data_IF_677858392163
#
_entry.id   IF_677858392163
#
_cell.length_a   1.000
_cell.length_b   1.000
_cell.length_c   1.000
_cell.angle_alpha   90.00
_cell.angle_beta   90.00
_cell.angle_gamma   90.00
#
_symmetry.space_group_name_H-M   'P 1'
#
loop_
_entity.id
_entity.type
_entity.pdbx_description
1 polymer ?
#
# COMPACT_ATOMS: atom_id res chain seq x y z
N UNK A 1 19.85 15.93 10.46
CA UNK A 1 19.17 16.39 9.17
C UNK A 1 18.34 17.08 10.84
N UNK A 2 17.67 18.56 10.27
CA UNK A 2 17.01 19.04 10.86
C UNK A 2 15.44 19.14 10.52
N UNK A 3 14.48 18.98 10.85
CA UNK A 3 12.75 18.90 10.36
C UNK A 3 12.24 19.89 10.83
N UNK A 4 11.60 20.72 9.95
CA UNK A 4 10.84 21.78 10.15
C UNK A 4 9.36 21.73 10.54
N UNK A 5 8.59 22.42 10.52
CA UNK A 5 6.97 22.50 10.54
C UNK A 5 6.87 22.42 9.27
N UNK A 6 5.72 21.91 8.90
CA UNK A 6 5.17 21.24 8.11
C UNK A 6 3.53 21.80 8.27
N UNK A 7 3.32 22.74 7.81
CA UNK A 7 1.66 23.38 8.02
C UNK A 7 0.46 22.61 7.48
N UNK A 8 -0.52 21.93 7.61
CA UNK A 8 -1.68 21.77 6.77
C UNK A 8 -2.70 22.88 6.63
N UNK A 9 -2.66 22.85 5.40
CA UNK A 9 -3.31 24.11 4.57
C UNK A 9 -4.71 23.83 4.69
N UNK A 10 -4.60 22.22 3.72
CA UNK A 10 -5.97 21.94 2.73
C UNK A 10 -6.42 21.10 3.72
N UNK A 11 -8.20 21.13 4.43
CA UNK A 11 -8.85 20.24 5.11
C UNK A 11 -8.09 19.75 6.32
N UNK A 12 -6.91 20.61 7.18
CA UNK A 12 -6.30 20.41 8.04
C UNK A 12 -5.42 19.30 8.48
N UNK A 13 -5.18 18.44 6.94
CA UNK A 13 -4.31 17.56 7.26
C UNK A 13 -3.11 17.42 6.10
N UNK A 14 -3.62 18.34 4.81
CA UNK A 14 -2.49 17.71 4.00
C UNK A 14 -1.73 19.24 3.86
N UNK A 15 -0.40 19.26 3.37
CA UNK A 15 0.22 20.41 3.21
C UNK A 15 0.43 21.39 2.34
N UNK A 16 -0.60 21.26 1.42
CA UNK A 16 -0.34 22.24 -0.02
C UNK A 16 -2.33 21.74 -0.32
N UNK A 17 -2.42 22.22 -1.62
CA UNK A 17 -3.65 22.06 -2.19
C UNK A 17 -3.70 21.19 -3.19
N UNK A 18 -4.13 20.22 -3.35
CA UNK A 18 -4.31 18.92 -4.50
C UNK A 18 -3.84 19.95 -5.79
N UNK A 19 -4.76 20.59 -5.97
CA UNK A 19 -4.22 21.22 -7.43
C UNK A 19 -2.55 21.07 -7.74
N UNK A 20 -2.07 21.99 -6.35
CA UNK A 20 -0.76 22.31 -6.77
C UNK A 20 0.35 21.61 -6.77
N UNK A 21 -0.04 20.12 -5.80
CA UNK A 21 0.41 19.28 -5.61
C UNK A 21 0.51 18.20 -6.99
N UNK A 22 -0.53 18.28 -7.74
CA UNK A 22 -0.69 18.05 -9.10
C UNK A 22 0.57 18.61 -9.98
N UNK A 23 0.09 20.02 -9.98
CA UNK A 23 0.76 20.86 -11.12
C UNK A 23 2.31 20.45 -10.74
N UNK A 24 3.30 20.37 -9.65
CA UNK A 24 4.71 20.28 -9.15
C UNK A 24 4.72 19.17 -10.12
N UNK A 25 3.96 17.98 -9.92
CA UNK A 25 4.41 16.83 -10.34
C UNK A 25 4.43 16.69 -11.48
N UNK A 26 3.28 17.40 -12.12
CA UNK A 26 3.26 17.31 -13.87
C UNK A 26 4.52 17.94 -14.50
N UNK A 27 5.07 18.86 -14.17
CA UNK A 27 5.76 19.69 -14.40
C UNK A 27 7.48 19.30 -14.05
N UNK A 28 7.42 17.99 -13.17
CA UNK A 28 8.58 17.65 -13.15
C UNK A 28 8.83 16.21 -14.17
N UNK A 29 7.62 15.35 -14.41
CA UNK A 29 7.34 14.58 -15.48
C UNK A 29 7.32 15.08 -16.44
N UNK A 30 6.84 16.33 -17.07
CA UNK A 30 7.37 16.62 -18.06
C UNK A 30 9.24 17.04 -18.59
N UNK A 31 9.98 17.99 -17.15
CA UNK A 31 10.82 18.26 -17.57
C UNK A 31 11.65 16.48 -18.20
N UNK A 32 11.21 15.50 -17.56
CA UNK A 32 11.99 14.28 -18.17
C UNK A 32 10.80 13.83 -19.00
N UNK A 33 10.53 14.46 -20.19
CA UNK A 33 9.86 13.88 -21.63
C UNK A 33 9.23 12.87 -21.16
N UNK A 34 8.52 12.85 -19.91
CA UNK A 34 7.41 11.40 -19.49
C UNK A 34 5.87 12.26 -19.72
N UNK A 35 4.98 11.84 -20.41
CA UNK A 35 3.36 12.34 -20.66
C UNK A 35 2.52 11.63 -19.38
N UNK A 36 2.11 12.10 -18.53
CA UNK A 36 0.97 11.61 -17.56
C UNK A 36 -0.47 11.34 -18.01
N UNK A 37 -1.02 10.19 -17.92
CA UNK A 37 -2.29 10.30 -18.47
C UNK A 37 -3.48 10.14 -17.67
N UNK A 38 -3.99 10.54 -17.01
CA UNK A 38 -5.21 10.66 -15.62
C UNK A 38 -6.72 9.99 -15.94
N UNK A 39 -7.46 8.85 -15.49
CA UNK A 39 -8.54 8.59 -15.93
C UNK A 39 -9.37 8.22 -14.46
N UNK A 40 -10.01 8.65 -14.19
CA UNK A 40 -10.95 8.87 -12.77
C UNK A 40 -12.18 8.11 -13.11
N UNK A 41 -12.86 7.08 -12.30
CA UNK A 41 -13.82 6.20 -11.88
C UNK A 41 -14.79 6.53 -10.45
N UNK A 42 -16.04 6.77 -10.59
CA UNK A 42 -16.78 7.31 -9.77
C UNK A 42 -17.35 6.10 -8.96
N UNK A 43 -17.68 6.08 -7.92
CA UNK A 43 -18.73 4.82 -7.16
C UNK A 43 -19.74 5.55 -6.21
N UNK A 44 -20.76 5.88 -6.51
CA UNK A 44 -21.87 6.56 -6.05
C UNK A 44 -22.53 5.13 -5.72
N UNK A 45 -23.42 5.80 -4.15
CA UNK A 45 -24.02 4.33 -3.53
C UNK A 45 -24.94 5.57 -2.77
N UNK A 46 -26.15 5.75 -2.82
CA UNK A 46 -26.80 6.27 -2.16
C UNK A 46 -26.34 8.16 -1.71
N UNK A 47 -26.57 8.35 -3.06
CA UNK A 47 -25.98 10.30 -2.92
C UNK A 47 -24.35 9.99 -2.08
N UNK A 48 -23.65 8.96 -2.08
CA UNK A 48 -22.32 9.41 -1.87
C UNK A 48 -21.36 9.17 -2.20
N UNK A 49 -20.46 9.37 -2.92
CA UNK A 49 -19.42 9.20 -3.73
C UNK A 49 -17.72 8.92 -3.49
N UNK A 50 -17.20 7.84 -3.76
CA UNK A 50 -16.04 7.51 -3.61
C UNK A 50 -15.17 7.47 -4.70
N UNK A 51 -14.19 7.68 -4.88
CA UNK A 51 -13.28 8.49 -6.35
C UNK A 51 -12.00 7.37 -6.12
N UNK A 52 -12.17 6.38 -7.56
CA UNK A 52 -10.41 5.67 -8.01
C UNK A 52 -9.72 6.22 -8.93
N UNK A 53 -8.60 6.10 -9.14
CA UNK A 53 -8.19 6.78 -10.58
C UNK A 53 -7.39 6.23 -10.87
N UNK A 54 -6.46 6.01 -11.95
CA UNK A 54 -5.71 5.51 -13.08
C UNK A 54 -4.56 6.70 -13.31
N UNK A 55 -3.74 6.48 -13.01
CA UNK A 55 -1.96 7.26 -13.66
C UNK A 55 -1.21 6.90 -14.14
N UNK A 56 -1.21 6.65 -15.53
CA UNK A 56 -0.29 6.36 -16.97
C UNK A 56 0.63 7.09 -17.23
N UNK A 57 2.15 6.55 -17.22
CA UNK A 57 3.01 6.91 -17.83
C UNK A 57 3.15 6.11 -19.05
N UNK A 58 2.58 6.48 -20.04
CA UNK A 58 2.78 6.78 -21.26
C UNK A 58 3.60 5.57 -22.20
N UNK A 59 4.89 7.21 -21.89
CA UNK A 59 6.38 6.02 -22.40
C UNK A 59 6.70 4.89 -21.93
N UNK A 60 6.75 4.53 -20.75
CA UNK A 60 6.88 3.67 -19.86
C UNK A 60 5.86 2.41 -19.54
N UNK A 61 4.00 2.79 -20.06
CA UNK A 61 3.43 1.50 -19.62
C UNK A 61 3.29 1.59 -18.17
N UNK A 62 3.39 2.01 -16.82
CA UNK A 62 3.80 1.88 -15.90
C UNK A 62 2.87 2.90 -15.54
N UNK A 63 1.78 2.31 -14.65
CA UNK A 63 0.73 3.18 -13.25
C UNK A 63 0.52 2.99 -12.23
N UNK A 64 -0.40 4.20 -11.46
CA UNK A 64 -0.61 4.24 -10.38
C UNK A 64 -1.58 4.53 -9.73
N UNK A 65 -2.52 4.36 -8.73
CA UNK A 65 -3.93 4.36 -8.51
C UNK A 65 -3.88 5.53 -7.44
N UNK A 66 -4.78 6.26 -7.67
CA UNK A 66 -5.23 7.08 -6.89
C UNK A 66 -6.54 6.98 -5.90
N UNK A 67 -6.40 7.47 -4.73
CA UNK A 67 -7.92 7.07 -3.85
C UNK A 67 -7.96 8.81 -3.08
N UNK A 68 -9.55 8.77 -2.96
CA UNK A 68 -9.52 9.69 -2.19
C UNK A 68 -11.43 10.31 -1.84
N UNK A 69 -11.82 11.35 -1.03
CA UNK A 69 -12.94 11.52 -0.93
C UNK A 69 -13.81 12.68 -1.82
N UNK A 70 -12.54 13.04 -2.50
CA UNK A 70 -12.81 14.01 -3.70
C UNK A 70 -12.24 14.07 -4.78
N UNK A 71 -13.03 14.22 -6.07
CA UNK A 71 -11.92 14.28 -7.36
C UNK A 71 -11.01 14.93 -7.37
N UNK A 72 -10.46 15.92 -6.20
CA UNK A 72 -9.58 16.37 -6.20
C UNK A 72 -8.10 15.76 -5.73
N UNK A 73 -8.74 15.36 -4.54
CA UNK A 73 -8.12 14.52 -3.46
C UNK A 73 -7.41 13.42 -4.29
N UNK A 74 -7.79 13.06 -4.94
CA UNK A 74 -8.23 11.35 -5.71
C UNK A 74 -6.81 11.60 -6.79
N UNK A 75 -7.16 12.34 -7.69
CA UNK A 75 -6.01 13.18 -8.47
C UNK A 75 -5.01 13.09 -7.82
N UNK A 76 -5.02 13.99 -6.79
CA UNK A 76 -3.37 14.23 -5.92
C UNK A 76 -2.60 13.10 -5.33
N UNK A 77 -3.82 11.90 -4.84
CA UNK A 77 -3.55 10.36 -4.19
C UNK A 77 -2.32 10.04 -5.60
N UNK A 78 -3.41 9.77 -7.21
CA UNK A 78 -2.26 9.40 -7.99
C UNK A 78 -1.11 9.90 -8.22
N UNK A 79 -1.35 11.07 -8.63
CA UNK A 79 0.12 11.90 -8.52
C UNK A 79 1.46 11.59 -7.93
N UNK A 80 0.58 11.74 -6.45
CA UNK A 80 1.68 11.44 -5.17
C UNK A 80 2.45 10.01 -5.47
N UNK A 81 1.65 9.03 -5.60
CA UNK A 81 1.79 7.53 -5.72
C UNK A 81 3.04 7.34 -6.92
N UNK A 82 2.60 8.11 -8.07
CA UNK A 82 3.14 7.64 -9.03
C UNK A 82 4.66 8.80 -8.39
N UNK A 83 5.07 9.90 -8.26
CA UNK A 83 5.86 10.74 -7.54
C UNK A 83 6.93 9.71 -6.39
N UNK A 84 5.91 8.79 -5.39
CA UNK A 84 6.81 7.73 -4.73
C UNK A 84 7.32 6.95 -5.65
N UNK A 85 6.87 5.72 -6.73
CA UNK A 85 7.02 4.68 -7.38
C UNK A 85 7.98 5.05 -8.33
N UNK A 86 7.46 6.19 -9.05
CA UNK A 86 9.07 6.69 -9.89
C UNK A 86 10.23 6.95 -8.75
N UNK A 87 10.34 7.13 -8.15
CA UNK A 87 12.24 7.95 -7.57
C UNK A 87 11.91 6.66 -6.47
N UNK A 88 11.44 5.61 -6.23
CA UNK A 88 11.57 4.65 -5.59
C UNK A 88 11.92 2.83 -6.73
N UNK A 89 11.78 3.33 -7.77
CA UNK A 89 12.27 2.66 -9.14
C UNK A 89 11.33 1.25 -8.63
N UNK A 90 9.89 1.30 -8.33
CA UNK A 90 9.47 0.53 -7.75
C UNK A 90 7.93 0.72 -8.73
N UNK A 91 8.57 -0.22 -9.92
CA UNK A 91 7.78 -0.42 -10.76
C UNK A 91 6.93 -1.51 -11.08
N UNK A 92 5.68 -1.43 -11.10
CA UNK A 92 4.31 -2.08 -11.95
C UNK A 92 4.02 -1.89 -13.04
N UNK A 93 4.96 -2.59 -13.99
CA UNK A 93 4.79 -2.16 -15.69
C UNK A 93 3.09 -3.16 -16.14
N UNK A 94 2.45 -2.45 -16.94
CA UNK A 94 1.31 -3.14 -16.71
C UNK A 94 1.56 -3.31 -18.54
N UNK A 95 2.19 -2.51 -19.54
CA UNK A 95 3.18 -3.40 -20.47
C UNK A 95 4.25 -2.36 -20.86
N UNK A 96 4.86 -3.49 -21.28
CA UNK A 96 5.81 -3.15 -22.24
C UNK A 96 5.84 -2.06 -23.70
N UNK A 97 6.10 -0.63 -23.40
CA UNK A 97 5.93 -0.17 -24.80
C UNK A 97 7.40 -0.18 -25.76
N UNK A 98 7.29 0.53 -26.74
CA UNK A 98 8.74 0.31 -27.56
C UNK A 98 9.09 1.70 -27.05
N UNK A 99 8.61 2.66 -26.80
CA UNK A 99 9.20 3.88 -26.28
C UNK A 99 10.18 3.76 -25.58
N UNK A 100 10.16 2.75 -24.08
CA UNK A 100 10.71 2.03 -22.96
C UNK A 100 12.29 2.22 -22.86
N UNK A 101 12.73 2.17 -24.75
CA UNK A 101 14.17 2.21 -24.95
C UNK A 101 14.44 3.54 -24.98
N UNK A 102 13.76 4.22 -25.15
CA UNK A 102 14.47 5.73 -25.21
C UNK A 102 14.58 6.20 -23.99
N UNK A 103 14.08 5.39 -23.06
CA UNK A 103 14.62 6.11 -21.75
C UNK A 103 15.21 5.00 -20.77
N UNK A 104 15.56 4.28 -21.27
CA UNK A 104 16.72 2.80 -20.48
C UNK A 104 17.50 3.61 -19.82
N UNK A 105 18.12 4.78 -20.08
CA UNK A 105 18.91 5.57 -19.10
C UNK A 105 18.64 6.02 -17.74
N UNK A 106 17.23 6.99 -18.25
CA UNK A 106 16.88 7.63 -16.79
C UNK A 106 16.40 6.61 -16.21
N UNK A 107 15.78 5.04 -16.68
CA UNK A 107 15.40 4.11 -15.85
C UNK A 107 16.41 2.93 -14.97
N UNK A 108 17.63 3.28 -15.58
CA UNK A 108 19.02 2.97 -14.98
C UNK A 108 19.23 3.69 -14.03
N UNK A 109 19.20 5.06 -14.17
CA UNK A 109 19.24 6.10 -12.90
C UNK A 109 18.45 6.03 -12.17
N UNK A 110 17.02 5.72 -12.49
CA UNK A 110 16.15 5.71 -11.23
C UNK A 110 16.60 4.61 -10.46
N UNK A 111 16.23 3.43 -10.97
CA UNK A 111 16.26 1.84 -10.39
C UNK A 111 17.64 1.66 -9.19
N UNK A 112 19.20 2.21 -10.49
CA UNK A 112 19.90 2.27 -9.38
C UNK A 112 20.14 3.14 -8.40
N UNK A 113 19.43 4.11 -8.17
CA UNK A 113 19.27 5.09 -7.34
C UNK A 113 20.73 6.17 -7.75
N UNK A 114 21.26 6.24 -8.77
CA UNK A 114 21.83 6.89 -9.08
C UNK A 114 21.71 8.64 -8.77
N UNK A 115 20.56 8.92 -8.29
CA UNK A 115 20.76 10.06 -8.47
C UNK A 115 20.27 10.57 -6.94
N UNK A 116 20.20 9.48 -5.95
CA UNK A 116 20.94 9.83 -4.31
C UNK A 116 21.88 10.36 -4.04
N UNK A 117 21.66 10.99 -2.74
CA UNK A 117 23.00 11.53 -2.08
C UNK A 117 23.96 10.46 -1.28
N UNK A 118 25.08 10.43 -1.88
CA UNK A 118 26.12 9.26 -1.41
C UNK A 118 25.94 8.26 -1.98
N UNK A 119 25.31 8.11 -3.25
CA UNK A 119 25.65 6.68 -3.80
C UNK A 119 26.78 5.92 -4.02
N UNK A 120 26.62 5.31 -4.20
CA UNK A 120 28.60 4.50 -3.93
C UNK A 120 28.02 2.92 -4.40
N UNK A 121 28.73 2.25 -5.27
CA UNK A 121 28.90 1.06 -5.96
C UNK A 121 29.78 0.37 -5.16
N UNK A 122 29.70 -0.65 -4.17
CA UNK A 122 30.73 -1.49 -4.41
C UNK A 122 31.11 -2.42 -4.92
N UNK A 123 32.69 -2.57 -5.13
CA UNK A 123 33.29 -3.94 -6.70
C UNK A 123 32.92 -5.16 -5.63
N UNK A 124 32.27 -6.19 -6.19
CA UNK A 124 32.08 -7.23 -5.65
C UNK A 124 31.79 -8.00 -4.69
N UNK A 125 30.44 -6.44 -3.78
CA UNK A 125 29.81 -7.13 -2.77
C UNK A 125 30.85 -7.75 -1.15
N UNK A 126 31.90 -7.52 -1.58
CA UNK A 126 33.11 -8.45 -0.66
C UNK A 126 33.10 -8.04 0.88
N UNK A 127 32.80 -6.68 0.91
CA UNK A 127 32.98 -6.11 2.31
C UNK A 127 31.56 -6.00 2.84
N UNK A 128 30.48 -6.44 2.16
CA UNK A 128 29.50 -6.88 3.34
C UNK A 128 29.76 -8.25 4.16
N UNK A 129 28.80 -7.76 5.25
CA UNK A 129 29.01 -9.17 6.43
C UNK A 129 27.71 -9.30 7.06
N UNK A 130 27.47 -10.53 7.16
CA UNK A 130 26.21 -10.71 8.00
C UNK A 130 25.93 -9.92 8.95
N UNK A 131 26.47 -9.24 9.66
CA UNK A 131 25.94 -7.99 10.91
C UNK A 131 25.12 -6.86 10.04
N UNK A 132 25.22 -6.37 9.18
CA UNK A 132 24.97 -5.94 8.27
C UNK A 132 23.26 -5.93 7.89
N UNK A 133 23.21 -6.86 7.49
CA UNK A 133 21.83 -7.68 7.22
C UNK A 133 20.75 -7.74 8.39
N UNK A 134 21.54 -7.94 9.74
CA UNK A 134 20.46 -8.06 10.79
C UNK A 134 19.83 -6.75 11.21
N UNK A 135 21.11 -6.09 11.00
CA UNK A 135 20.19 -4.84 11.23
C UNK A 135 19.14 -4.35 10.55
N UNK A 136 18.60 -5.28 9.59
CA UNK A 136 17.19 -5.40 8.95
C UNK A 136 16.23 -6.08 9.09
N UNK A 137 16.41 -7.50 9.46
CA UNK A 137 15.88 -8.33 9.78
C UNK A 137 16.01 -9.04 11.36
N UNK A 138 14.93 -9.01 12.24
CA UNK A 138 15.28 -9.34 13.57
C UNK A 138 15.47 -10.47 13.98
N UNK A 139 15.21 -11.68 13.40
CA UNK A 139 15.53 -13.08 13.61
C UNK A 139 17.09 -13.54 12.66
N UNK A 140 17.73 -12.17 12.22
CA UNK A 140 18.98 -12.58 11.13
C UNK A 140 19.06 -13.04 10.26
N UNK A 141 20.13 -13.70 9.69
CA UNK A 141 20.07 -14.03 8.09
C UNK A 141 20.83 -15.38 8.52
N UNK A 142 21.07 -16.72 7.80
CA UNK A 142 21.73 -17.71 8.07
C UNK A 142 23.12 -17.69 7.40
N UNK A 143 23.82 -18.12 7.30
CA UNK A 143 24.93 -18.02 6.26
C UNK A 143 25.06 -18.20 5.24
N UNK A 144 24.00 -19.44 4.88
CA UNK A 144 23.76 -19.86 3.30
C UNK A 144 22.98 -18.38 2.56
N UNK A 145 21.92 -17.93 3.26
CA UNK A 145 21.29 -17.12 2.82
C UNK A 145 21.76 -15.63 2.63
N UNK A 146 22.53 -15.16 3.91
CA UNK A 146 23.64 -13.83 3.63
C UNK A 146 24.12 -14.28 2.26
N UNK A 147 24.93 -15.30 1.84
CA UNK A 147 26.00 -15.51 0.85
C UNK A 147 24.89 -15.77 -0.56
N UNK A 148 24.10 -16.06 -1.13
CA UNK A 148 22.80 -15.89 -1.85
C UNK A 148 22.46 -14.27 -2.02
N UNK A 149 21.83 -13.33 -0.87
CA UNK A 149 21.53 -12.31 -1.27
C UNK A 149 22.86 -11.60 -1.63
N UNK A 150 24.74 -11.63 -0.53
CA UNK A 150 25.55 -10.89 -1.24
C UNK A 150 25.75 -11.18 -2.74
N UNK A 151 25.76 -12.62 -3.92
CA UNK A 151 25.96 -12.88 -4.85
C UNK A 151 25.66 -12.12 -5.86
N UNK A 152 24.05 -12.07 -5.29
CA UNK A 152 22.39 -11.05 -6.29
C UNK A 152 23.22 -9.90 -6.07
N UNK A 153 23.98 -8.92 -5.38
CA UNK A 153 24.55 -8.06 -5.85
C UNK A 153 23.59 -6.79 -5.00
N UNK A 154 23.07 -7.71 -4.00
CA UNK A 154 21.65 -6.44 -2.75
C UNK A 154 22.36 -5.64 -2.15
N UNK A 155 23.90 -5.67 -1.73
CA UNK A 155 24.62 -5.35 -0.45
C UNK A 155 25.57 -4.21 -1.60
N UNK A 156 25.04 -4.53 -3.13
CA UNK A 156 26.31 -3.50 -3.90
C UNK A 156 25.80 -2.28 -3.99
N UNK A 157 25.07 -1.86 -3.72
CA UNK A 157 24.41 -0.23 -4.14
C UNK A 157 23.98 0.46 -2.35
N UNK A 158 24.94 1.31 -2.46
CA UNK A 158 25.06 1.98 -1.32
C UNK A 158 24.64 3.65 -1.43
N UNK A 159 23.64 4.05 -0.17
CA UNK A 159 23.05 5.40 -0.35
C UNK A 159 23.49 5.96 0.68
N UNK A 160 22.99 7.37 1.17
CA UNK A 160 23.77 8.33 2.34
C UNK A 160 22.13 8.23 3.05
N UNK A 161 22.01 7.50 4.01
CA UNK A 161 20.45 7.61 4.61
C UNK A 161 20.71 8.43 6.22
N UNK A 162 19.56 9.26 6.71
CA UNK A 162 19.44 9.25 7.97
C UNK A 162 19.06 9.30 9.32
N UNK A 163 19.78 8.23 10.39
CA UNK A 163 19.04 7.74 11.29
C UNK A 163 18.28 8.41 11.86
N UNK A 164 17.17 8.56 12.11
CA UNK A 164 16.61 9.52 13.61
C UNK A 164 17.08 8.56 15.06
N UNK A 165 17.36 7.29 14.81
CA UNK A 165 17.31 6.87 16.21
C UNK A 165 18.96 7.36 16.77
N UNK A 166 20.13 7.63 15.83
CA UNK A 166 21.21 7.60 16.07
C UNK A 166 21.42 8.98 15.59
N UNK A 167 20.69 9.99 15.21
CA UNK A 167 21.27 11.53 15.10
C UNK A 167 22.10 11.40 13.79
N UNK A 168 22.78 10.48 12.63
CA UNK A 168 23.39 10.57 12.02
C UNK A 168 23.13 9.91 10.69
N UNK A 169 24.11 10.25 9.44
CA UNK A 169 23.94 9.86 8.58
C UNK A 169 24.58 8.54 8.13
N UNK A 170 23.90 7.46 8.06
CA UNK A 170 24.69 5.80 7.58
C UNK A 170 24.61 5.31 6.51
N UNK A 171 25.22 4.86 6.30
CA UNK A 171 25.30 3.89 4.84
C UNK A 171 24.42 2.77 4.72
N UNK A 172 23.45 2.82 3.99
CA UNK A 172 22.76 1.62 3.65
C UNK A 172 22.30 1.01 2.22
N UNK A 173 22.64 -0.74 2.44
CA UNK A 173 22.36 -0.87 1.38
C UNK A 173 20.86 -1.17 0.72
N UNK A 174 20.61 0.08 -0.44
CA UNK A 174 19.23 0.22 -0.56
C UNK A 174 18.28 -0.82 -1.10
N UNK A 175 18.98 -1.65 -1.94
CA UNK A 175 18.62 -3.11 -2.47
C UNK A 175 18.13 -4.06 -1.83
N UNK A 176 18.81 -4.48 -0.71
CA UNK A 176 18.77 -5.32 0.76
C UNK A 176 17.64 -4.64 1.64
N UNK A 177 17.24 -3.51 1.63
CA UNK A 177 16.35 -2.54 2.47
C UNK A 177 14.80 -2.79 1.50
N UNK A 178 15.18 -2.57 0.42
CA UNK A 178 13.99 -2.72 -0.75
C UNK A 178 13.32 -4.23 -0.48
N UNK A 179 14.35 -4.74 -0.68
CA UNK A 179 13.82 -6.67 -0.71
C UNK A 179 13.08 -7.02 0.64
N UNK A 180 13.55 -6.31 1.56
CA UNK A 180 12.79 -7.30 2.65
C UNK A 180 11.61 -6.02 3.06
N UNK A 181 11.40 -4.74 3.12
CA UNK A 181 10.38 -4.08 3.15
C UNK A 181 9.44 -3.91 1.64
N UNK A 182 9.86 -4.40 0.65
CA UNK A 182 8.90 -4.07 -0.29
C UNK A 182 8.61 -2.71 -0.46
N UNK A 183 7.49 -2.55 -0.64
CA UNK A 183 6.94 -0.54 -0.77
C UNK A 183 6.75 -0.14 0.76
N UNK A 184 7.12 -1.07 1.80
CA UNK A 184 6.66 -0.35 3.06
C UNK A 184 7.23 0.71 3.69
N UNK A 185 6.34 1.99 4.08
CA UNK A 185 7.37 3.39 4.02
C UNK A 185 7.93 4.25 3.32
N UNK A 186 7.39 3.74 1.83
CA UNK A 186 7.47 4.34 0.96
C UNK A 186 6.31 5.54 0.55
N UNK A 187 6.92 7.13 0.77
CA UNK A 187 5.88 8.07 0.98
C UNK A 187 6.75 9.24 -0.31
N UNK A 188 5.45 9.48 -1.20
CA UNK A 188 5.72 11.25 -1.47
C UNK A 188 5.00 12.30 -0.97
N UNK A 189 5.33 13.83 -0.58
CA UNK A 189 4.51 14.21 0.34
C UNK A 189 4.93 15.94 -0.71
N UNK A 190 4.05 16.94 -0.46
CA UNK A 190 4.92 18.55 -0.84
C UNK A 190 5.62 18.84 0.55
N UNK A 191 5.97 18.23 1.26
CA UNK A 191 7.58 18.63 1.98
C UNK A 191 8.12 17.33 2.45
N UNK A 192 9.53 17.06 2.97
CA UNK A 192 9.94 16.24 3.44
C UNK A 192 9.37 15.53 4.94
N UNK A 193 9.01 16.30 5.83
CA UNK A 193 8.22 15.98 6.94
C UNK A 193 6.59 15.52 6.44
N UNK A 194 6.26 16.10 5.41
CA UNK A 194 4.93 15.19 5.43
C UNK A 194 4.83 13.73 4.83
N UNK A 195 6.13 13.90 3.68
CA UNK A 195 6.54 12.78 3.15
C UNK A 195 6.86 11.41 4.80
N UNK A 196 7.82 12.15 5.80
CA UNK A 196 7.71 11.17 6.23
C UNK A 196 7.11 11.07 7.52
N UNK A 197 6.01 11.83 7.73
CA UNK A 197 4.81 11.31 8.29
C UNK A 197 3.45 10.05 7.82
N UNK A 198 4.09 10.12 6.54
CA UNK A 198 2.90 9.28 5.95
C UNK A 198 3.66 7.79 6.00
N UNK A 199 5.13 7.98 5.18
CA UNK A 199 5.60 6.88 5.53
C UNK A 199 5.63 6.26 6.80
N UNK A 200 6.05 6.81 7.92
CA UNK A 200 5.80 6.55 9.69
C UNK A 200 4.35 5.98 9.59
N UNK A 201 3.41 6.39 9.30
CA UNK A 201 2.27 6.55 9.30
C UNK A 201 1.64 4.53 8.72
N UNK A 202 1.99 4.62 7.47
CA UNK A 202 2.47 3.48 6.62
C UNK A 202 2.69 2.02 7.66
N UNK A 203 4.29 2.25 8.08
CA UNK A 203 5.08 1.83 8.80
C UNK A 203 3.98 0.79 10.36
N UNK A 204 3.45 1.96 10.99
CA UNK A 204 2.73 1.53 12.20
C UNK A 204 1.45 0.84 11.64
N UNK A 205 0.96 1.23 10.53
CA UNK A 205 0.07 0.25 9.95
C UNK A 205 0.02 -1.10 9.66
N UNK A 206 1.51 -1.46 9.05
CA UNK A 206 1.58 -2.71 8.69
C UNK A 206 1.97 -3.39 9.76
N UNK A 207 2.77 -2.92 10.56
CA UNK A 207 3.44 -3.50 11.78
C UNK A 207 2.19 -3.73 13.14
N UNK A 208 1.38 -2.88 13.46
CA UNK A 208 0.05 -3.14 14.28
C UNK A 208 -0.68 -4.33 13.39
N UNK A 209 -1.08 -4.47 12.08
CA UNK A 209 -1.69 -5.33 11.42
C UNK A 209 -1.19 -6.79 11.71
N UNK A 210 0.12 -6.47 11.33
CA UNK A 210 1.71 -7.99 11.54
C UNK A 210 0.99 -8.40 12.90
N UNK A 211 1.23 -7.54 14.06
CA UNK A 211 1.43 -7.91 15.47
C UNK A 211 0.05 -8.83 15.92
N UNK A 212 -1.09 -7.74 15.42
CA UNK A 212 -2.42 -8.24 15.99
C UNK A 212 -2.97 -9.64 15.07
N UNK A 213 -2.63 -9.92 14.18
CA UNK A 213 -2.94 -10.63 12.86
C UNK A 213 -2.66 -12.24 13.35
N UNK A 214 -1.12 -11.97 13.58
CA UNK A 214 -0.39 -12.64 13.71
C UNK A 214 -0.40 -13.66 15.36
N UNK A 215 -0.61 -12.94 16.33
CA UNK A 215 -0.91 -12.93 17.77
C UNK A 215 -2.23 -13.29 18.40
N UNK A 216 -3.30 -12.93 17.09
CA UNK A 216 -4.46 -12.89 17.35
C UNK A 216 -5.27 -12.49 18.84
N UNK A 217 -4.06 -10.75 18.70
CA UNK A 217 -5.02 -10.24 19.68
C UNK A 217 -6.02 -9.20 19.56
N UNK A 218 -6.61 -9.68 21.11
CA UNK A 218 -7.98 -9.55 21.07
C UNK A 218 -8.07 -7.71 21.39
N UNK A 219 -8.65 -6.89 20.06
CA UNK A 219 -9.01 -5.68 20.26
C UNK A 219 -10.17 -4.94 20.56
N UNK A 220 -10.15 -3.89 21.07
CA UNK A 220 -11.14 -3.19 21.73
C UNK A 220 -11.97 -2.32 20.60
N UNK A 221 -13.16 -2.26 20.57
CA UNK A 221 -14.21 -2.00 19.73
C UNK A 221 -14.38 -0.49 20.15
N UNK A 222 -14.39 0.41 18.80
CA UNK A 222 -14.82 1.65 19.63
C UNK A 222 -16.48 1.72 18.94
N UNK A 223 -17.05 2.81 19.71
CA UNK A 223 -18.46 2.76 19.22
C UNK A 223 -19.06 3.82 17.78
N UNK A 224 -19.51 3.28 17.18
CA UNK A 224 -19.66 4.49 16.05
C UNK A 224 -20.15 5.58 16.29
N UNK A 225 -21.48 5.18 17.34
CA UNK A 225 -21.95 6.51 18.22
C UNK A 225 -21.31 7.43 18.80
N UNK A 226 -20.09 7.26 19.06
CA UNK A 226 -19.47 8.10 19.80
C UNK A 226 -18.09 8.86 18.63
N UNK A 227 -18.38 8.71 17.47
CA UNK A 227 -17.71 9.58 16.49
C UNK A 227 -18.67 10.29 16.16
N UNK A 228 -17.87 11.91 15.79
CA UNK A 228 -18.96 13.11 15.64
C UNK A 228 -18.43 13.64 14.06
N UNK A 229 -17.86 12.90 13.25
CA UNK A 229 -17.08 13.06 12.20
C UNK A 229 -18.42 12.65 11.55
N UNK A 230 -19.43 13.53 10.17
CA UNK A 230 -20.28 13.31 9.98
C UNK A 230 -19.70 12.04 8.45
N UNK A 231 -18.36 12.42 7.80
CA UNK A 231 -17.95 11.89 6.92
C UNK A 231 -17.80 10.36 7.24
N UNK A 232 -17.38 10.08 8.47
CA UNK A 232 -17.32 8.87 8.76
C UNK A 232 -18.71 8.17 8.99
N UNK A 233 -20.09 9.05 9.50
CA UNK A 233 -21.17 8.56 9.56
C UNK A 233 -21.82 8.20 8.02
N UNK A 234 -21.41 9.22 7.52
CA UNK A 234 -21.66 8.77 6.05
C UNK A 234 -21.29 7.76 5.48
N UNK A 235 -20.14 7.11 5.77
CA UNK A 235 -19.54 5.92 4.75
C UNK A 235 -19.96 4.69 5.85
N UNK A 236 -20.32 5.05 7.02
CA UNK A 236 -21.18 3.59 7.95
C UNK A 236 -22.23 3.66 7.06
N UNK A 237 -23.47 4.55 7.04
CA UNK A 237 -24.29 4.41 6.25
C UNK A 237 -24.39 4.07 5.51
N UNK A 238 -23.78 4.17 4.26
CA UNK A 238 -23.16 3.38 2.59
C UNK A 238 -22.80 2.06 3.04
N UNK A 239 -22.47 1.66 3.64
CA UNK A 239 -21.72 0.47 3.73
C UNK A 239 -23.55 -0.40 3.99
N UNK A 240 -23.42 -0.05 5.91
CA UNK A 240 -24.82 -0.72 5.91
C UNK A 240 -26.65 -0.61 4.94
N UNK A 241 -25.93 0.26 4.14
CA UNK A 241 -27.14 0.56 2.61
C UNK A 241 -26.68 -0.77 1.96
N UNK A 242 -25.64 -1.30 1.85
CA UNK A 242 -24.84 -2.28 0.78
C UNK A 242 -25.33 -3.50 1.99
N UNK A 243 -25.53 -3.79 3.24
CA UNK A 243 -25.49 -5.19 3.50
C UNK A 243 -24.84 -5.19 4.29
N UNK A 244 -23.46 -4.31 4.27
CA UNK A 244 -22.13 -4.45 5.00
C UNK A 244 -22.38 -3.94 6.48
N UNK A 245 -22.10 -5.05 7.48
CA UNK A 245 -21.99 -4.05 8.92
C UNK A 245 -20.26 -3.63 9.13
N UNK A 246 -20.41 -2.89 9.92
CA UNK A 246 -18.75 -2.20 9.78
C UNK A 246 -18.61 -1.74 11.60
N UNK A 247 -17.69 -2.65 11.81
CA UNK A 247 -16.97 -2.14 13.41
C UNK A 247 -15.54 -2.08 12.96
N UNK A 248 -15.29 -0.97 14.00
CA UNK A 248 -14.34 -0.24 14.24
C UNK A 248 -13.68 -0.80 15.09
N UNK A 249 -12.12 -1.07 15.12
CA UNK A 249 -10.98 -1.26 16.51
C UNK A 249 -9.82 -0.71 16.79
N UNK A 250 -10.04 -0.90 17.83
CA UNK A 250 -8.53 -0.07 18.33
C UNK A 250 -7.19 -0.80 18.01
N UNK A 251 -6.73 -0.10 17.03
CA UNK A 251 -5.47 -1.09 16.57
C UNK A 251 -3.98 -0.60 17.52
N UNK A 252 -4.35 0.68 18.52
CA UNK A 252 -2.85 1.19 18.61
C UNK A 252 -2.26 0.71 19.75
N UNK A 253 -2.28 -0.80 19.84
CA UNK A 253 -1.48 -1.69 20.59
C UNK A 253 -1.13 -0.58 22.02
N UNK A 254 -2.34 -0.90 23.05
CA UNK A 254 -2.24 0.23 24.28
C UNK A 254 -1.53 1.67 23.82
N UNK A 255 -2.19 2.50 23.22
CA UNK A 255 -1.98 3.73 23.03
C UNK A 255 -0.74 3.95 22.64
N UNK A 256 0.11 3.22 22.07
CA UNK A 256 1.37 3.26 21.57
C UNK A 256 1.59 3.97 20.12
N UNK A 257 0.58 3.44 19.15
CA UNK A 257 0.09 3.62 17.80
C UNK A 257 -0.79 4.34 17.50
N UNK A 258 -0.76 5.57 16.19
CA UNK A 258 -2.00 6.18 16.13
C UNK A 258 -2.54 4.93 14.81
N UNK A 259 -3.05 3.98 15.41
CA UNK A 259 -3.76 3.26 13.98
C UNK A 259 -5.06 2.50 14.72
N UNK A 260 -6.01 2.16 13.74
CA UNK A 260 -7.30 1.71 13.48
C UNK A 260 -7.50 0.37 12.89
N UNK A 261 -8.21 -0.13 13.19
CA UNK A 261 -8.86 -1.74 11.73
C UNK A 261 -10.44 -1.27 12.36
N UNK A 262 -10.63 -1.66 10.63
CA UNK A 262 -12.45 -1.35 10.34
C UNK A 262 -12.32 -2.53 10.01
N UNK A 263 -13.54 -3.67 10.69
CA UNK A 263 -14.12 -4.98 9.92
C UNK A 263 -15.25 -4.91 9.30
N UNK A 264 -15.33 -5.30 8.00
CA UNK A 264 -16.19 -5.00 6.96
C UNK A 264 -17.05 -6.83 7.09
N UNK A 265 -18.33 -6.48 8.11
CA UNK A 265 -18.98 -8.03 7.46
C UNK A 265 -19.93 -8.00 6.36
N UNK A 266 -19.64 -8.43 5.56
CA UNK A 266 -20.72 -8.70 4.22
C UNK A 266 -21.58 -9.98 4.21
N UNK A 267 -22.88 -8.73 4.59
CA UNK A 267 -24.00 -10.73 5.01
C UNK A 267 -24.57 -10.53 3.66
N UNK A 268 -24.06 -10.02 2.72
CA UNK A 268 -24.65 -10.94 1.51
C UNK A 268 -23.65 -12.26 1.15
N UNK A 269 -22.97 -12.49 1.45
CA UNK A 269 -21.37 -13.86 1.50
C UNK A 269 -21.86 -14.40 2.39
N UNK A 270 -22.51 -13.93 3.45
CA UNK A 270 -22.62 -14.70 4.81
C UNK A 270 -23.38 -16.35 4.57
N UNK A 271 -24.30 -16.42 3.47
CA UNK A 271 -25.06 -17.72 3.39
C UNK A 271 -24.54 -18.39 1.91
N UNK A 272 -23.69 -17.59 1.66
CA UNK A 272 -22.75 -18.22 -0.07
C UNK A 272 -22.26 -19.47 -0.07
N UNK A 273 -22.47 -20.62 -1.35
CA UNK A 273 -22.22 -22.15 -1.22
C UNK A 273 -21.03 -22.02 -1.75
N UNK A 274 -19.91 -20.56 -2.34
CA UNK A 274 -18.85 -20.83 -2.48
C UNK A 274 -17.55 -20.54 -1.20
N UNK A 275 -17.06 -21.68 -0.71
CA UNK A 275 -16.58 -21.47 0.50
C UNK A 275 -15.33 -20.82 0.73
N UNK A 276 -14.56 -20.51 -0.91
CA UNK A 276 -13.38 -19.28 -1.15
C UNK A 276 -13.86 -18.34 -0.52
N UNK A 277 -15.41 -17.82 -1.45
CA UNK A 277 -15.57 -16.76 -1.60
C UNK A 277 -15.87 -16.32 -0.02
N UNK A 278 -16.28 -17.37 0.79
CA UNK A 278 -16.53 -17.05 2.00
C UNK A 278 -15.51 -16.87 3.26
N UNK A 279 -14.05 -17.75 3.00
CA UNK A 279 -13.30 -17.21 3.29
C UNK A 279 -12.24 -16.29 2.98
N UNK A 280 -12.76 -15.07 1.91
CA UNK A 280 -11.72 -14.08 1.34
C UNK A 280 -12.30 -12.92 1.84
N UNK A 281 -13.99 -13.20 1.67
CA UNK A 281 -14.73 -11.60 1.43
C UNK A 281 -15.88 -11.72 2.48
N UNK A 282 -16.16 -12.89 3.29
CA UNK A 282 -17.14 -12.67 4.05
C UNK A 282 -16.88 -11.62 4.70
N UNK A 283 -15.52 -11.49 6.01
CA UNK A 283 -15.08 -10.95 7.33
C UNK A 283 -14.03 -9.99 6.95
N UNK A 284 -13.98 -8.89 6.18
CA UNK A 284 -12.47 -8.45 5.42
C UNK A 284 -12.11 -7.11 6.75
N UNK A 285 -10.90 -7.06 6.98
CA UNK A 285 -10.39 -5.81 7.59
C UNK A 285 -9.65 -5.00 6.59
N UNK A 286 -9.76 -3.69 7.57
CA UNK A 286 -8.26 -2.83 6.83
C UNK A 286 -7.98 -2.29 7.63
N UNK A 287 -7.04 -1.97 7.90
CA UNK A 287 -6.22 -1.15 9.02
C UNK A 287 -5.93 0.08 8.39
N UNK A 288 -6.09 1.49 9.01
CA UNK A 288 -5.24 3.05 8.24
C UNK A 288 -4.78 3.20 9.40
N UNK A 289 -3.83 4.18 9.12
CA UNK A 289 -2.77 4.80 10.13
C UNK A 289 -2.83 6.64 10.25
N UNK A 290 -3.09 7.48 11.23
CA UNK A 290 -2.75 8.35 10.87
C UNK A 290 -2.94 9.13 11.95
N UNK A 291 -2.31 10.38 11.89
CA UNK A 291 -1.93 11.07 13.63
C UNK A 291 -3.30 11.84 14.06
N UNK A 292 -4.38 12.08 13.12
CA UNK A 292 -6.06 12.43 13.42
C UNK A 292 -6.75 10.91 13.28
N UNK A 293 -7.38 10.97 14.09
CA UNK A 293 -8.20 9.47 14.16
C UNK A 293 -9.11 9.49 13.27
N UNK A 294 -10.21 10.77 13.45
CA UNK A 294 -10.68 10.65 11.76
C UNK A 294 -10.38 9.97 10.46
N UNK A 295 -9.39 10.57 10.02
CA UNK A 295 -8.47 10.62 9.02
C UNK A 295 -8.12 9.18 8.65
N UNK A 296 -7.84 8.49 10.19
CA UNK A 296 -6.84 7.25 9.94
C UNK A 296 -8.45 6.44 9.88
N UNK A 297 -9.79 6.29 10.62
CA UNK A 297 -10.84 5.62 10.04
C UNK A 297 -11.38 5.91 8.23
N UNK A 298 -11.03 7.09 8.08
CA UNK A 298 -11.44 7.59 6.68
C UNK A 298 -10.89 6.58 5.55
N UNK A 299 -9.25 6.53 5.93
CA UNK A 299 -8.47 5.77 5.17
C UNK A 299 -9.05 4.29 4.72
N UNK A 300 -8.91 3.49 5.92
CA UNK A 300 -9.99 2.20 5.89
C UNK A 300 -10.84 2.36 5.01
N UNK A 301 -12.03 3.09 5.31
CA UNK A 301 -13.12 3.09 4.28
C UNK A 301 -12.99 3.13 2.67
N UNK A 302 -12.02 4.34 2.36
CA UNK A 302 -11.58 5.18 0.64
C UNK A 302 -10.99 3.09 0.07
N UNK A 303 -9.77 2.37 1.01
CA UNK A 303 -8.80 1.51 0.83
C UNK A 303 -9.72 0.31 0.59
N UNK A 304 -11.43 0.04 1.14
CA UNK A 304 -11.58 -1.18 1.20
C UNK A 304 -12.71 -1.11 -0.16
N UNK A 305 -12.64 0.11 -0.88
CA UNK A 305 -13.99 0.73 -2.15
C UNK A 305 -12.90 0.86 -3.44
N UNK A 306 -11.30 0.48 -3.26
CA UNK A 306 -10.25 0.81 -4.06
C UNK A 306 -10.98 -0.10 -5.32
N UNK A 307 -11.00 0.22 -6.45
CA UNK A 307 -10.79 -0.42 -7.94
C UNK A 307 -12.10 -1.19 -8.19
N UNK A 308 -13.22 -1.15 -7.18
CA UNK A 308 -14.23 -2.10 -7.41
C UNK A 308 -15.12 -1.17 -8.03
N UNK A 309 -16.36 -1.35 -8.58
CA UNK A 309 -17.31 -1.06 -8.67
C UNK A 309 -18.34 -1.66 -7.42
N UNK A 310 -19.70 -1.01 -6.96
CA UNK A 310 -21.07 -1.70 -5.96
C UNK A 310 -21.13 -2.75 -6.12
N UNK A 311 -21.38 -3.52 -7.26
CA UNK A 311 -21.59 -4.74 -7.65
C UNK A 311 -20.54 -5.95 -6.84
N UNK A 312 -19.52 -5.48 -7.80
CA UNK A 312 -18.20 -6.04 -7.73
C UNK A 312 -17.98 -6.43 -6.09
N UNK A 313 -18.15 -4.92 -5.13
CA UNK A 313 -17.45 -5.38 -3.92
C UNK A 313 -18.94 -5.91 -3.39
N UNK A 314 -20.03 -5.94 -3.15
CA UNK A 314 -21.06 -6.96 -2.83
C UNK A 314 -21.24 -8.20 -2.98
N UNK A 315 -20.77 -8.65 -4.02
CA UNK A 315 -20.86 -9.38 -4.68
C UNK A 315 -19.93 -10.61 -4.95
N UNK A 316 -18.99 -10.12 -5.47
CA UNK A 316 -17.76 -10.82 -5.93
C UNK A 316 -17.65 -11.76 -6.62
N UNK A 317 -18.70 -11.66 -7.39
CA UNK A 317 -19.09 -12.76 -8.67
C UNK A 317 -17.71 -13.34 -9.28
N UNK A 318 -16.76 -12.70 -9.57
CA UNK A 318 -15.45 -12.44 -10.50
C UNK A 318 -14.78 -13.82 -9.86
N UNK A 319 -15.48 -14.21 -8.63
CA UNK A 319 -14.31 -15.56 -7.70
C UNK A 319 -15.30 -16.53 -7.98
N UNK A 320 -16.45 -16.51 -8.51
CA UNK A 320 -17.63 -17.48 -8.91
C UNK A 320 -16.95 -18.27 -10.16
N UNK A 321 -16.85 -17.30 -11.53
CA UNK A 321 -16.13 -17.87 -12.61
C UNK A 321 -15.00 -18.27 -12.42
N UNK A 322 -13.99 -17.63 -11.63
CA UNK A 322 -12.56 -18.52 -11.62
C UNK A 322 -12.59 -19.69 -10.75
N UNK A 323 -13.91 -19.81 -9.75
CA UNK A 323 -13.87 -21.06 -9.08
C UNK A 323 -14.36 -22.36 -10.14
N UNK A 324 -15.49 -21.54 -11.13
CA UNK A 324 -16.41 -22.81 -11.84
C UNK A 324 -15.06 -22.81 -12.82
N UNK A 325 -14.17 -22.34 -13.79
CA UNK A 325 -12.60 -22.37 -14.44
C UNK A 325 -11.77 -23.44 -14.01
N UNK A 326 -11.70 -23.36 -12.40
CA UNK A 326 -10.56 -24.29 -12.16
C UNK A 326 -11.50 -25.40 -11.84
N UNK A 327 -12.69 -25.72 -11.18
CA UNK A 327 -12.75 -26.68 -10.91
C UNK A 327 -13.76 -27.29 -12.09
N UNK A 328 -14.02 -26.91 -13.62
CA UNK A 328 -14.40 -27.45 -14.62
C UNK A 328 -13.63 -27.72 -15.52
N UNK A 329 -12.71 -26.80 -15.82
CA UNK A 329 -11.36 -26.97 -16.74
C UNK A 329 -9.80 -27.44 -16.16
N UNK A 330 -9.20 -26.28 -15.30
CA UNK A 330 -7.95 -26.63 -15.00
C UNK A 330 -7.78 -27.99 -13.76
N UNK A 331 -8.49 -28.00 -12.83
CA UNK A 331 -8.13 -29.32 -12.18
C UNK A 331 -8.66 -30.85 -13.12
N UNK A 332 -8.60 -30.82 -14.21
CA UNK A 332 -9.08 -31.67 -15.22
C UNK A 332 -8.17 -32.27 -16.09
N UNK A 333 -6.95 -30.85 -16.31
CA UNK A 333 -6.16 -30.71 -17.16
C UNK A 333 -5.02 -30.80 -16.38
N UNK A 334 -4.69 -30.22 -14.99
CA UNK A 334 -3.33 -30.67 -14.29
C UNK A 334 -3.46 -31.63 -13.37
N UNK A 335 -2.96 -32.78 -13.07
CA UNK A 335 -2.03 -33.76 -11.86
C UNK A 335 -1.31 -32.34 -10.72
N UNK A 336 -1.76 -32.54 -9.95
CA UNK A 336 -1.51 -31.27 -8.91
C UNK A 336 -2.17 -30.36 -8.89
N UNK A 337 -3.24 -29.92 -9.63
CA UNK A 337 -3.73 -28.91 -9.11
C UNK A 337 -4.38 -28.35 -8.05
N UNK A 338 -4.87 -29.33 -7.39
CA UNK A 338 -5.14 -28.81 -6.01
C UNK A 338 -4.74 -28.54 -4.77
N UNK A 339 -3.40 -29.27 -5.33
CA UNK A 339 -2.09 -28.65 -4.13
C UNK A 339 -1.73 -27.08 -4.69
N UNK A 340 -1.84 -26.70 -6.18
CA UNK A 340 -1.63 -25.28 -6.35
C UNK A 340 -2.46 -24.80 -5.59
N UNK A 341 -4.00 -24.64 -6.09
CA UNK A 341 -4.87 -24.40 -5.44
C UNK A 341 -5.04 -24.05 -3.80
N UNK A 342 -4.68 -24.95 -3.29
CA UNK A 342 -4.36 -24.73 -1.85
C UNK A 342 -3.14 -24.17 -1.46
N UNK A 343 -1.99 -24.03 -2.11
CA UNK A 343 -0.69 -23.18 -1.89
C UNK A 343 -1.12 -21.52 -2.25
N UNK A 344 -1.80 -21.68 -3.62
CA UNK A 344 -2.72 -20.15 -3.57
C UNK A 344 -3.03 -19.75 -2.48
N UNK A 345 -4.25 -20.58 -1.79
CA UNK A 345 -5.50 -19.99 -1.03
C UNK A 345 -5.09 -20.09 0.38
N UNK A 346 -4.51 -20.63 0.71
CA UNK A 346 -3.96 -21.46 2.15
C UNK A 346 -3.38 -20.41 3.25
N UNK A 347 -2.74 -19.24 2.06
CA UNK A 347 -2.20 -18.06 2.89
C UNK A 347 -3.28 -17.10 3.16
N UNK A 348 -4.95 -17.67 2.98
CA UNK A 348 -6.04 -16.54 3.53
C UNK A 348 -6.73 -17.68 4.34
N UNK A 349 -6.61 -18.25 4.50
CA UNK A 349 -7.25 -19.18 5.83
C UNK A 349 -6.73 -18.00 7.00
N UNK A 350 -7.31 -16.76 7.22
CA UNK A 350 -7.50 -15.99 7.91
C UNK A 350 -9.12 -16.68 8.53
N UNK A 351 -8.36 -16.83 9.90
CA UNK A 351 -9.09 -18.21 10.61
C UNK A 351 -10.21 -17.73 10.85
N UNK A 352 -11.73 -18.39 10.52
CA UNK A 352 -13.18 -18.33 10.64
C UNK A 352 -13.84 -16.82 11.67
N UNK A 353 -12.66 -16.53 12.39
CA UNK A 353 -13.34 -15.56 13.23
C UNK A 353 -12.41 -14.71 13.86
N UNK A 354 -12.62 -13.31 12.81
CA UNK A 354 -12.29 -12.53 13.01
C UNK A 354 -12.72 -11.52 14.39
N UNK A 355 -13.19 -11.97 15.11
CA UNK A 355 -13.87 -12.04 16.49
C UNK A 355 -12.93 -11.35 17.69
N UNK A 356 -11.49 -11.07 16.88
CA UNK A 356 -10.53 -10.49 17.90
C UNK A 356 -10.65 -8.92 18.10
#
# INVERSE_FOLDING_TARGET
>A
MRLKSSPKIFENYKCDYPENTVRKIEEGFKKLGLNLKYRQREITANGFSTYSSELLIEELGFFTVGKGFTSPLTKASAYAEMAERFSSGFFVFHTITDKIKEYSKLLETVIERKFLKGFKRRTNSSSATPEEADRYIEDGVSSKEFQILKNQGLFDVLVKSYSFIHREYIEIPIRFVELVSGSTGLAAGNTVEEALTQAACEIFERYAAYKILSKKIVCPTISIESIKDDRIQVYVRMFRSMNIEVIIKDFSLNKELPVIGVLFNNRNIEKDENQLKKSMYYKMIDVGSHVDLNQAILRCFIERLQGLTKEEFMYRRTCDVLHDFWTKQLKKEYKGADEFFKDFFVNYETSSDLSF
#
